data_IF_874148108178
#
_entry.id   IF_874148108178
#
_cell.length_a   1.000
_cell.length_b   1.000
_cell.length_c   1.000
_cell.angle_alpha   90.00
_cell.angle_beta   90.00
_cell.angle_gamma   90.00
#
_symmetry.space_group_name_H-M   'P 1'
#
loop_
_entity.id
_entity.type
_entity.pdbx_description
1 polymer ?
#
# COMPACT_ATOMS: atom_id res chain seq x y z
N UNK A 1 -18.96 7.19 9.51
CA UNK A 1 -17.24 7.15 9.02
C UNK A 1 -16.06 7.24 9.60
N UNK A 2 -15.63 5.87 9.09
CA UNK A 2 -13.84 5.50 10.32
C UNK A 2 -13.29 6.31 10.44
N UNK A 3 -12.30 6.52 11.39
CA UNK A 3 -11.77 7.70 11.69
C UNK A 3 -10.46 7.56 10.56
N UNK A 4 -10.37 6.16 9.89
CA UNK A 4 -9.20 6.07 8.89
C UNK A 4 -9.44 7.17 7.47
N UNK A 5 -11.06 6.38 7.09
CA UNK A 5 -11.40 7.44 6.05
C UNK A 5 -11.66 9.09 6.20
N UNK A 6 -12.03 9.03 7.22
CA UNK A 6 -11.90 11.11 7.40
C UNK A 6 -10.11 11.29 7.59
N UNK A 7 -9.31 11.03 8.14
CA UNK A 7 -7.78 11.05 7.95
C UNK A 7 -7.43 11.29 6.60
N UNK A 8 -7.71 10.46 5.49
CA UNK A 8 -7.44 9.93 4.16
C UNK A 8 -8.01 11.48 3.56
N UNK A 9 -9.04 11.15 3.52
CA UNK A 9 -9.82 12.68 3.01
C UNK A 9 -9.04 13.66 3.16
N UNK A 10 -9.00 14.35 4.55
CA UNK A 10 -8.53 15.01 4.40
C UNK A 10 -7.10 15.39 4.31
N UNK A 11 -6.05 14.59 4.50
CA UNK A 11 -5.11 14.32 3.90
C UNK A 11 -4.52 14.89 2.65
N UNK A 12 -5.98 14.10 1.64
CA UNK A 12 -5.75 14.20 0.30
C UNK A 12 -6.36 16.06 -0.13
N UNK A 13 -7.29 16.21 0.59
CA UNK A 13 -7.47 17.91 0.59
C UNK A 13 -6.50 18.64 0.70
N UNK A 14 -5.82 18.87 2.18
CA UNK A 14 -4.91 19.42 2.31
C UNK A 14 -3.31 19.64 1.40
N UNK A 15 -3.51 18.38 0.90
CA UNK A 15 -1.78 17.88 -0.46
C UNK A 15 -2.38 18.41 -1.63
N UNK A 16 -3.68 18.02 -2.26
CA UNK A 16 -3.97 18.59 -2.98
C UNK A 16 -4.93 20.30 -3.07
N UNK A 17 -5.82 20.64 -2.65
CA UNK A 17 -6.25 21.78 -2.81
C UNK A 17 -5.89 22.76 -1.84
N UNK A 18 -5.06 22.67 -0.98
CA UNK A 18 -4.72 23.27 0.69
C UNK A 18 -5.93 23.84 1.56
N UNK A 19 -6.82 22.70 1.52
CA UNK A 19 -8.16 22.92 2.08
C UNK A 19 -7.22 22.72 3.38
N UNK A 20 -7.83 23.97 4.57
CA UNK A 20 -7.15 23.52 5.91
C UNK A 20 -7.84 22.13 6.71
N UNK A 21 -6.91 21.34 7.26
CA UNK A 21 -7.67 20.07 8.36
C UNK A 21 -8.27 20.75 9.70
N UNK A 22 -9.21 19.89 9.37
CA UNK A 22 -9.89 19.67 10.97
C UNK A 22 -9.45 20.09 11.84
N UNK A 23 -9.68 20.37 12.70
CA UNK A 23 -8.78 20.56 14.26
C UNK A 23 -8.35 19.57 14.80
N UNK A 24 -9.39 18.37 14.90
CA UNK A 24 -8.49 17.16 15.54
C UNK A 24 -7.51 16.36 14.63
N UNK A 25 -7.13 16.97 13.19
CA UNK A 25 -6.06 16.08 12.58
C UNK A 25 -4.54 17.42 12.20
N UNK A 26 -4.74 18.53 13.65
CA UNK A 26 -4.01 19.50 13.10
C UNK A 26 -2.19 19.01 13.41
N UNK A 27 -2.27 18.19 14.50
CA UNK A 27 -1.11 17.51 14.82
C UNK A 27 -0.36 16.72 14.22
N UNK A 28 -0.83 16.62 13.05
CA UNK A 28 0.12 15.60 11.61
C UNK A 28 0.45 16.65 10.80
N UNK A 29 -0.13 18.23 10.84
CA UNK A 29 0.28 19.23 10.31
C UNK A 29 1.46 19.40 9.66
N UNK A 30 2.55 19.07 10.41
CA UNK A 30 3.81 19.47 10.14
C UNK A 30 4.26 18.35 9.43
N UNK A 31 3.91 17.29 9.56
CA UNK A 31 4.17 16.15 8.44
C UNK A 31 3.72 16.45 7.29
N UNK A 32 2.56 16.58 6.92
CA UNK A 32 2.10 16.92 5.50
C UNK A 32 2.36 18.69 5.09
N UNK A 33 2.76 19.56 5.95
CA UNK A 33 3.77 20.33 5.51
C UNK A 33 4.83 20.27 4.25
N UNK A 34 5.68 18.91 5.43
CA UNK A 34 7.40 18.46 4.38
C UNK A 34 6.69 17.53 3.45
N UNK A 35 5.72 16.98 3.57
CA UNK A 35 5.23 16.06 2.41
C UNK A 35 4.70 17.21 0.98
N UNK A 36 4.05 18.24 0.95
CA UNK A 36 3.77 19.31 0.23
C UNK A 36 4.98 19.87 -0.26
N UNK A 37 6.45 20.35 0.82
CA UNK A 37 7.26 20.63 -0.19
C UNK A 37 7.79 19.61 -0.89
N UNK A 38 8.14 18.16 -0.95
CA UNK A 38 8.90 17.41 -1.67
C UNK A 38 8.30 18.21 -3.67
N UNK A 39 9.69 17.83 -3.57
CA UNK A 39 9.45 18.31 -5.27
C UNK A 39 9.01 17.20 -6.11
N UNK A 40 7.97 17.21 -7.26
CA UNK A 40 7.43 16.60 -7.73
C UNK A 40 6.01 16.63 -8.28
N UNK A 41 5.29 16.08 -8.93
CA UNK A 41 3.76 16.39 -9.19
C UNK A 41 3.17 15.42 -8.71
N UNK A 42 2.27 15.78 -7.77
CA UNK A 42 1.49 14.74 -6.32
C UNK A 42 0.08 14.21 -6.71
N UNK A 43 0.19 12.97 -6.78
CA UNK A 43 -1.24 12.25 -7.12
C UNK A 43 -1.65 12.00 -5.99
N UNK A 44 -3.16 12.44 -5.22
CA UNK A 44 -3.68 11.78 -4.29
C UNK A 44 -4.27 10.63 -4.95
N UNK A 45 -4.89 9.86 -3.47
CA UNK A 45 -5.59 8.49 -4.64
C UNK A 45 -5.31 7.72 -5.60
N UNK A 46 -4.22 7.85 -6.03
CA UNK A 46 -3.86 7.48 -7.30
C UNK A 46 -4.12 5.50 -7.41
N UNK A 47 -4.89 5.95 -8.24
CA UNK A 47 -5.73 4.75 -9.12
C UNK A 47 -4.60 3.64 -9.92
N UNK A 48 -4.33 2.52 -9.62
CA UNK A 48 -3.32 1.73 -10.54
C UNK A 48 -3.85 0.39 -11.07
N UNK A 49 -3.76 -0.60 -12.42
CA UNK A 49 -3.98 -1.54 -12.18
C UNK A 49 -2.73 -2.31 -13.20
N UNK A 50 -2.35 -3.42 -13.08
CA UNK A 50 -1.52 -4.48 -13.61
C UNK A 50 -2.50 -5.44 -14.10
N UNK A 51 -2.19 -5.97 -15.30
CA UNK A 51 -3.18 -7.55 -16.39
C UNK A 51 -1.80 -8.49 -15.83
N UNK A 52 -2.39 -9.61 -15.70
CA UNK A 52 -1.29 -10.97 -15.75
C UNK A 52 -0.16 -11.19 -16.57
N UNK A 53 -0.13 -10.48 -17.53
CA UNK A 53 1.15 -10.18 -18.37
C UNK A 53 1.84 -9.26 -18.16
N UNK A 54 1.86 -8.50 -16.96
CA UNK A 54 2.66 -7.26 -16.26
C UNK A 54 1.80 -6.14 -16.97
N UNK A 55 1.45 -6.13 -17.93
CA UNK A 55 0.87 -4.67 -18.68
C UNK A 55 0.21 -3.62 -17.48
N UNK A 56 0.44 -2.47 -17.84
CA UNK A 56 0.10 -1.24 -16.63
C UNK A 56 -1.92 -1.46 -17.52
N UNK A 57 -2.44 -1.63 -17.03
CA UNK A 57 -4.54 -0.94 -16.96
C UNK A 57 -5.29 0.05 -16.37
N UNK A 58 -6.22 0.22 -16.83
CA UNK A 58 -7.00 1.20 -15.59
C UNK A 58 -7.12 0.21 -14.47
N UNK A 59 -7.68 0.70 -13.40
CA UNK A 59 -7.61 0.22 -11.75
C UNK A 59 -9.39 -1.19 -12.12
N UNK A 60 -10.37 -0.87 -13.19
CA UNK A 60 -11.39 -1.20 -13.26
C UNK A 60 -11.20 -1.77 -14.95
N UNK A 61 -10.36 -2.56 -15.12
CA UNK A 61 -10.17 -3.18 -16.51
C UNK A 61 -10.70 -4.58 -16.22
N UNK A 62 -11.31 -5.14 -17.32
CA UNK A 62 -11.74 -6.26 -16.87
C UNK A 62 -10.96 -7.66 -16.83
N UNK A 63 -9.43 -6.97 -17.22
CA UNK A 63 -8.44 -7.98 -17.31
C UNK A 63 -7.53 -7.81 -16.18
N UNK A 64 -8.12 -6.73 -15.30
CA UNK A 64 -6.85 -6.81 -14.01
C UNK A 64 -6.96 -7.71 -13.50
N UNK A 65 -5.66 -8.01 -13.04
CA UNK A 65 -5.35 -8.81 -11.83
C UNK A 65 -4.50 -8.46 -10.67
N UNK A 66 -3.88 -7.49 -10.54
CA UNK A 66 -3.77 -6.66 -9.70
C UNK A 66 -3.87 -5.52 -9.53
N UNK A 67 -4.23 -4.91 -8.73
CA UNK A 67 -4.74 -3.29 -8.43
C UNK A 67 -4.53 -2.36 -7.15
N UNK A 68 -4.33 -1.57 -6.95
CA UNK A 68 -4.12 -0.68 -5.95
C UNK A 68 -4.22 0.51 -5.72
N UNK A 69 -4.65 1.28 -4.66
CA UNK A 69 -4.54 2.55 -5.05
C UNK A 69 -3.68 3.53 -3.67
N UNK A 70 -2.65 4.61 -4.44
CA UNK A 70 -1.43 4.99 -3.44
C UNK A 70 -2.58 6.39 -2.76
N UNK A 71 -2.19 6.19 -1.32
CA UNK A 71 -2.77 7.65 -0.74
C UNK A 71 -2.27 9.13 -1.49
N UNK A 72 -0.59 8.75 -1.53
CA UNK A 72 -0.17 9.83 -2.44
C UNK A 72 1.06 9.14 -2.72
N UNK A 73 1.00 9.54 -4.43
CA UNK A 73 2.34 9.60 -5.23
C UNK A 73 2.72 10.25 -5.99
N UNK A 74 4.20 10.82 -5.26
CA UNK A 74 4.75 12.06 -5.78
C UNK A 74 5.72 11.35 -6.69
N UNK A 75 5.53 12.68 -8.37
CA UNK A 75 6.39 11.90 -9.17
C UNK A 75 7.30 12.90 -9.58
N UNK A 76 8.82 12.98 -9.13
CA UNK A 76 9.70 13.75 -9.87
C UNK A 76 10.26 13.00 -10.97
N UNK A 77 10.11 13.26 -12.65
CA UNK A 77 10.04 12.85 -13.09
C UNK A 77 12.20 13.29 -13.96
N UNK A 78 12.00 14.47 -14.00
CA UNK A 78 13.27 15.13 -14.17
C UNK A 78 14.56 13.80 -13.37
N UNK A 79 14.55 13.66 -12.55
CA UNK A 79 15.12 12.67 -12.01
C UNK A 79 14.72 11.16 -12.04
N UNK A 80 13.20 10.79 -12.50
CA UNK A 80 13.25 9.59 -12.35
C UNK A 80 13.28 8.97 -11.23
N UNK A 81 12.51 9.75 -9.81
CA UNK A 81 12.72 8.92 -8.84
C UNK A 81 10.87 9.30 -8.79
N UNK A 82 10.04 8.38 -7.72
CA UNK A 82 8.66 8.56 -7.42
C UNK A 82 9.36 8.28 -5.94
N UNK A 83 7.73 8.60 -5.18
CA UNK A 83 7.71 8.45 -3.71
C UNK A 83 5.95 8.22 -3.26
N UNK A 84 6.18 6.79 -2.61
CA UNK A 84 4.51 6.27 -2.13
C UNK A 84 4.58 6.94 -0.17
N UNK A 85 3.83 7.02 -0.16
CA UNK A 85 3.08 7.83 1.16
C UNK A 85 1.73 7.11 1.31
N UNK A 86 1.29 5.99 2.15
CA UNK A 86 0.15 5.30 2.33
C UNK A 86 0.54 5.94 3.60
N UNK A 87 -1.01 6.12 4.48
CA UNK A 87 -1.04 6.78 5.56
C UNK A 87 -1.89 5.69 6.57
N UNK A 88 -1.37 5.43 7.34
CA UNK A 88 -1.68 4.51 8.77
C UNK A 88 -2.14 5.24 10.00
N UNK A 89 -3.38 5.11 10.25
CA UNK A 89 -3.95 5.56 11.77
C UNK A 89 -4.02 4.75 12.50
N UNK A 90 -3.54 3.32 12.53
CA UNK A 90 -3.02 2.37 13.62
C UNK A 90 -1.99 3.39 14.62
N UNK A 91 -2.75 2.45 16.10
CA UNK A 91 -1.61 3.09 16.93
C UNK A 91 -0.16 1.96 17.41
N UNK A 92 -0.06 1.51 16.12
CA UNK A 92 1.09 1.01 16.63
C UNK A 92 1.86 0.29 15.09
N UNK A 93 2.97 0.29 14.67
CA UNK A 93 3.85 0.13 13.60
C UNK A 93 4.18 -1.71 13.79
N UNK A 94 4.09 -2.16 14.82
CA UNK A 94 4.65 -3.46 15.28
C UNK A 94 4.39 -4.39 14.15
N UNK A 95 3.35 -4.21 13.21
CA UNK A 95 2.46 -5.13 12.77
C UNK A 95 2.94 -4.65 11.13
N UNK A 96 3.32 -3.38 10.97
CA UNK A 96 3.78 -3.09 9.79
C UNK A 96 4.27 -3.93 8.56
N UNK A 97 3.41 -4.29 7.36
CA UNK A 97 4.01 -5.38 6.21
C UNK A 97 4.34 -4.13 5.46
N UNK A 98 5.80 -4.19 4.82
CA UNK A 98 6.27 -3.35 4.07
C UNK A 98 5.82 -4.00 2.48
N UNK A 99 5.50 -5.20 2.25
CA UNK A 99 5.37 -6.27 1.29
C UNK A 99 4.70 -5.07 0.23
N UNK A 100 3.77 -4.84 0.67
CA UNK A 100 2.18 -4.08 0.17
C UNK A 100 2.44 -2.49 -0.61
N UNK A 101 3.75 -2.09 0.02
CA UNK A 101 5.04 -0.93 -0.70
C UNK A 101 5.78 -1.22 -1.52
N UNK A 102 5.85 -2.41 -1.47
CA UNK A 102 6.79 -3.34 -2.85
C UNK A 102 6.06 -3.55 -4.04
N UNK A 103 5.13 -4.13 -3.83
CA UNK A 103 3.73 -4.03 -4.80
C UNK A 103 3.31 -3.14 -5.81
N UNK A 104 2.76 -1.60 -4.91
CA UNK A 104 2.93 -0.82 -5.47
C UNK A 104 3.89 -0.35 -5.85
N UNK A 105 5.32 -0.26 -5.68
CA UNK A 105 5.81 0.52 -6.45
C UNK A 105 6.21 -0.30 -7.83
N UNK A 106 6.21 -1.97 -7.87
CA UNK A 106 5.64 -2.70 -8.99
C UNK A 106 4.91 -2.17 -10.12
N UNK A 107 3.72 -1.38 -9.58
CA UNK A 107 2.60 -1.26 -10.36
C UNK A 107 3.18 0.22 -11.05
N UNK A 108 3.83 0.94 -9.88
CA UNK A 108 4.82 2.30 -10.43
C UNK A 108 5.73 2.03 -11.38
N UNK A 109 6.08 1.59 -11.63
CA UNK A 109 7.31 1.05 -12.51
C UNK A 109 6.64 0.65 -14.49
N UNK A 110 5.33 0.15 -14.06
CA UNK A 110 4.67 -0.16 -15.07
C UNK A 110 3.84 1.12 -15.68
N UNK A 111 3.44 1.26 -14.47
CA UNK A 111 2.61 2.88 -15.22
C UNK A 111 3.43 3.82 -15.64
N UNK A 112 4.56 3.95 -14.98
CA UNK A 112 5.49 5.20 -15.28
C UNK A 112 7.09 4.84 -15.74
N UNK A 113 7.31 4.19 -16.64
CA UNK A 113 8.29 3.45 -17.14
C UNK A 113 9.91 4.56 -16.92
N UNK A 114 9.41 5.43 -17.31
CA UNK A 114 10.67 6.91 -16.67
C UNK A 114 10.87 6.84 -15.17
N UNK A 115 10.25 6.10 -14.34
CA UNK A 115 10.76 6.34 -13.02
C UNK A 115 11.55 4.95 -12.72
N UNK A 116 12.88 5.30 -12.31
CA UNK A 116 13.74 4.08 -11.91
C UNK A 116 14.22 4.26 -10.71
N UNK A 117 13.46 4.38 -9.39
CA UNK A 117 13.47 4.85 -8.45
C UNK A 117 12.21 4.79 -7.76
N UNK A 118 11.60 4.30 -6.72
CA UNK A 118 10.79 4.25 -5.97
C UNK A 118 10.99 4.10 -4.47
N UNK A 119 10.79 5.43 -3.78
CA UNK A 119 10.97 5.43 -2.00
C UNK A 119 9.43 5.14 -1.85
N UNK A 120 9.15 4.45 -0.68
CA UNK A 120 7.93 4.07 -0.14
C UNK A 120 8.00 4.58 1.53
N UNK A 121 7.09 4.61 2.07
CA UNK A 121 6.62 4.66 3.36
C UNK A 121 5.11 4.58 3.83
N UNK A 122 5.32 3.57 5.27
CA UNK A 122 3.33 3.63 5.63
C UNK A 122 3.85 4.62 6.88
N UNK A 123 3.28 5.77 6.77
CA UNK A 123 2.96 7.24 7.59
C UNK A 123 1.90 6.73 8.67
N UNK A 124 2.46 6.05 9.87
CA UNK A 124 1.21 5.95 10.99
C UNK A 124 1.52 7.43 11.54
N UNK A 125 0.42 7.80 11.60
CA UNK A 125 0.17 9.43 12.04
C UNK A 125 -0.22 9.32 13.27
N UNK A 126 -0.43 8.26 14.30
CA UNK A 126 -1.28 8.09 15.89
C UNK A 126 0.42 8.11 16.52
N UNK A 127 0.88 7.51 16.12
CA UNK A 127 2.61 7.07 16.78
C UNK A 127 3.27 7.22 16.41
N UNK A 128 3.37 8.54 15.34
CA UNK A 128 4.59 9.12 14.60
C UNK A 128 5.81 7.81 14.57
N UNK A 129 5.27 7.00 13.33
CA UNK A 129 6.05 5.92 13.25
C UNK A 129 6.23 6.22 11.45
N UNK A 130 7.55 6.05 11.03
CA UNK A 130 7.52 5.85 9.77
C UNK A 130 8.08 4.78 9.21
N UNK A 131 7.74 3.32 8.27
CA UNK A 131 7.93 2.85 8.15
C UNK A 131 8.43 2.75 6.75
N UNK A 132 9.96 2.57 6.27
CA UNK A 132 10.56 2.91 4.56
C UNK A 132 10.69 1.10 3.63
N UNK A 133 10.31 1.82 2.45
CA UNK A 133 11.04 1.20 1.76
C UNK A 133 11.59 1.28 0.91
N UNK A 134 12.35 0.61 -0.12
CA UNK A 134 12.84 1.27 -1.84
C UNK A 134 12.74 0.06 -2.61
N UNK A 135 12.38 0.39 -3.59
CA UNK A 135 12.61 -0.43 -4.63
C UNK A 135 13.20 0.37 -5.94
N UNK A 136 14.39 -0.33 -6.60
CA UNK A 136 14.66 0.25 -8.07
C UNK A 136 14.72 -0.57 -9.17
N UNK A 137 14.48 -0.16 -10.29
CA UNK A 137 13.66 -0.62 -11.35
C UNK A 137 14.45 -2.22 -11.83
N UNK A 138 15.70 -1.49 -11.54
CA UNK A 138 16.53 -3.10 -11.80
C UNK A 138 16.44 -4.23 -11.53
N UNK A 139 15.64 -4.29 -10.68
CA UNK A 139 14.75 -5.12 -9.59
C UNK A 139 13.83 -5.99 -9.76
N UNK A 140 12.73 -5.31 -10.74
CA UNK A 140 11.53 -5.34 -11.08
C UNK A 140 10.89 -7.27 -11.57
N UNK A 141 11.97 -7.85 -12.41
CA UNK A 141 12.45 -9.39 -12.55
C UNK A 141 11.89 -9.75 -11.89
N UNK A 142 12.80 -9.78 -10.76
CA UNK A 142 13.14 -10.67 -9.03
C UNK A 142 11.63 -10.33 -8.64
N UNK A 143 11.57 -9.03 -8.25
CA UNK A 143 10.09 -8.74 -7.82
C UNK A 143 8.80 -9.06 -7.59
N UNK A 144 8.68 -9.37 -9.38
CA UNK A 144 7.55 -9.47 -9.96
C UNK A 144 7.47 -11.31 -10.17
N UNK A 145 8.29 -11.89 -10.19
CA UNK A 145 8.27 -13.34 -10.04
C UNK A 145 8.23 -13.99 -8.47
N UNK A 146 8.49 -13.23 -7.18
CA UNK A 146 8.17 -12.95 -5.80
C UNK A 146 6.44 -13.27 -6.08
N UNK A 147 5.64 -12.43 -6.83
CA UNK A 147 4.71 -12.51 -6.88
C UNK A 147 3.36 -13.19 -7.18
N UNK A 148 4.23 -13.44 -8.41
CA UNK A 148 3.76 -14.35 -9.47
C UNK A 148 3.45 -15.77 -8.64
N UNK A 149 4.73 -15.99 -8.18
CA UNK A 149 4.68 -16.94 -7.38
C UNK A 149 3.57 -17.30 -6.39
N UNK A 150 3.99 -16.33 -5.50
CA UNK A 150 2.61 -16.11 -4.67
C UNK A 150 1.18 -16.30 -5.16
N UNK A 151 0.68 -15.57 -6.36
CA UNK A 151 -0.44 -15.86 -7.02
C UNK A 151 -0.48 -17.28 -7.25
N UNK A 152 0.41 -18.05 -7.65
CA UNK A 152 0.30 -18.97 -8.73
C UNK A 152 0.09 -20.55 -7.55
N UNK A 153 0.44 -20.13 -6.52
CA UNK A 153 -0.07 -20.93 -5.42
C UNK A 153 -1.42 -20.57 -4.35
N UNK A 154 -2.29 -19.14 -4.60
CA UNK A 154 -2.92 -19.08 -4.46
C UNK A 154 -4.11 -19.41 -5.68
N UNK A 155 -3.89 -19.39 -7.00
CA UNK A 155 -4.71 -20.01 -8.26
C UNK A 155 -4.93 -21.87 -7.59
N UNK A 156 -3.58 -22.30 -7.45
CA UNK A 156 -3.50 -23.98 -7.64
C UNK A 156 -4.35 -24.09 -6.16
N UNK A 157 -4.66 -23.60 -5.21
CA UNK A 157 -5.07 -23.69 -3.67
C UNK A 157 -6.73 -23.75 -3.92
N UNK A 158 -7.35 -22.73 -4.59
CA UNK A 158 -8.67 -22.33 -5.19
C UNK A 158 -9.25 -23.46 -6.10
N UNK A 159 -8.06 -23.93 -7.10
CA UNK A 159 -8.56 -24.90 -8.26
C UNK A 159 -8.27 -26.19 -7.62
N UNK A 160 -7.53 -26.67 -6.56
CA UNK A 160 -8.17 -27.87 -6.00
C UNK A 160 -8.37 -28.30 -4.34
N UNK A 161 -9.04 -27.15 -4.14
CA UNK A 161 -9.93 -26.69 -2.68
C UNK A 161 -8.84 -27.45 -1.84
N UNK A 162 -7.04 -27.13 -1.39
CA UNK A 162 -6.16 -27.18 -0.69
C UNK A 162 -5.91 -26.16 0.14
N UNK A 163 -6.09 -25.90 1.34
CA UNK A 163 -6.28 -24.80 2.30
C UNK A 163 -5.20 -25.09 3.68
N UNK A 164 -4.14 -24.93 3.04
CA UNK A 164 -2.96 -25.39 4.28
C UNK A 164 -3.30 -24.73 5.43
N UNK A 165 -3.72 -24.80 7.01
CA UNK A 165 -3.98 -24.15 7.87
C UNK A 165 -2.72 -23.29 8.17
N UNK A 166 -2.51 -21.94 8.86
CA UNK A 166 -1.36 -21.34 9.11
C UNK A 166 -1.77 -20.53 10.79
N UNK A 167 -1.61 -21.81 11.86
CA UNK A 167 -2.01 -20.92 12.95
C UNK A 167 -0.72 -20.25 13.30
N UNK A 168 -1.75 -19.37 14.71
CA UNK A 168 -1.26 -17.80 14.99
C UNK A 168 -1.64 -17.90 16.44
N UNK A 169 -0.75 -16.59 16.48
CA UNK A 169 -1.47 -15.71 18.04
C UNK A 169 -2.85 -15.56 17.76
N UNK A 170 -3.71 -15.08 16.79
CA UNK A 170 -4.91 -14.67 16.79
C UNK A 170 -5.62 -16.34 16.66
N UNK A 171 -5.63 -17.37 16.44
CA UNK A 171 -6.45 -18.50 16.95
C UNK A 171 -6.79 -18.17 17.87
N UNK A 172 -6.08 -17.87 19.12
CA UNK A 172 -6.05 -18.59 20.63
C UNK A 172 -6.99 -17.20 21.11
N UNK A 173 -6.93 -16.55 21.03
CA UNK A 173 -7.96 -15.08 21.30
C UNK A 173 -8.67 -14.23 20.39
N UNK A 174 -8.44 -14.18 19.22
CA UNK A 174 -9.14 -13.49 18.26
C UNK A 174 -10.44 -14.19 17.17
N UNK A 175 -10.09 -15.71 17.39
CA UNK A 175 -10.50 -16.29 15.92
C UNK A 175 -11.99 -16.72 16.46
N UNK A 176 -13.10 -16.22 15.55
CA UNK A 176 -14.79 -16.71 16.17
C UNK A 176 -14.92 -18.17 16.05
N UNK A 177 -14.25 -18.71 15.17
CA UNK A 177 -14.68 -19.90 14.59
C UNK A 177 -14.75 -20.99 15.14
N UNK A 178 -15.18 -21.35 16.08
CA UNK A 178 -14.92 -22.21 17.54
C UNK A 178 -14.52 -23.89 16.72
N UNK A 179 -15.10 -24.38 15.63
CA UNK A 179 -15.03 -24.96 15.33
C UNK A 179 -13.76 -25.98 14.48
N UNK A 180 -13.17 -25.11 14.67
CA UNK A 180 -11.65 -25.00 13.55
C UNK A 180 -10.76 -25.54 15.28
N UNK A 181 -9.92 -26.70 14.88
CA UNK A 181 -9.14 -27.80 15.75
C UNK A 181 -7.84 -26.73 15.86
N UNK A 182 -7.42 -25.59 15.42
CA UNK A 182 -6.70 -24.69 15.80
C UNK A 182 -7.20 -23.26 16.70
N UNK A 183 -8.52 -23.16 17.02
CA UNK A 183 -9.32 -22.73 17.82
C UNK A 183 -8.40 -22.74 19.32
N UNK A 184 -7.82 -21.84 20.18
CA UNK A 184 -6.78 -21.87 21.32
C UNK A 184 -8.47 -21.36 22.53
N UNK A 185 -9.79 -21.80 21.91
CA UNK A 185 -10.83 -21.80 22.99
C UNK A 185 -11.44 -22.56 23.25
N UNK A 186 -10.71 -23.61 22.37
CA UNK A 186 -11.17 -25.24 21.98
C UNK A 186 -10.69 -26.02 23.84
#
# INVERSE_FOLDING_TARGET
MLYGTRFHEAAEFYIKDNTPLPAYFTFVKGALDNIRQIKGEKLCEYEMGVTEDLQPCAFNDPNVWFRGIADLLILDREVGEARIIDYKTGKSAKYADPDQLELMALCVFKHFPEIKKVRSGLLFVVCNAFVKSKCDSAQQDVLWKKWVDKHDKLKFAIAHDVWNPKPSGLCRKHCVVTSCPHNGRN
#
